data_IF_016358229132
#
_entry.id   IF_016358229132
#
_cell.length_a   1.000
_cell.length_b   1.000
_cell.length_c   1.000
_cell.angle_alpha   90.00
_cell.angle_beta   90.00
_cell.angle_gamma   90.00
#
_symmetry.space_group_name_H-M   'P 1'
#
loop_
_entity.id
_entity.type
_entity.pdbx_description
1 polymer ?
#
# COMPACT_ATOMS: atom_id res chain seq x y z
N UNK A 1 -3.70 17.41 -7.34
CA UNK A 1 -2.91 16.82 -8.45
C UNK A 1 -3.12 17.55 -9.67
N UNK A 2 -2.25 17.70 -10.82
CA UNK A 2 -2.38 18.11 -12.11
C UNK A 2 -1.82 17.67 -13.23
N UNK A 3 -2.88 17.22 -13.98
CA UNK A 3 -2.43 16.34 -15.43
C UNK A 3 -2.27 18.16 -16.01
N UNK A 4 -0.90 17.72 -17.38
CA UNK A 4 -0.57 18.54 -18.19
C UNK A 4 -1.19 18.61 -19.43
N UNK A 5 -2.59 18.24 -19.55
CA UNK A 5 -3.31 18.03 -20.74
C UNK A 5 -4.85 17.81 -20.13
N UNK A 6 -5.82 18.00 -21.02
CA UNK A 6 -7.19 17.91 -20.84
C UNK A 6 -7.99 16.77 -21.47
N UNK A 7 -8.04 15.80 -20.19
CA UNK A 7 -8.63 14.68 -20.27
C UNK A 7 -10.18 14.94 -19.51
N UNK A 8 -11.17 14.11 -20.39
CA UNK A 8 -12.55 14.44 -20.04
C UNK A 8 -12.36 12.82 -19.80
N UNK A 9 -13.62 12.50 -19.05
CA UNK A 9 -14.06 11.09 -18.41
C UNK A 9 -13.88 9.98 -19.44
N UNK A 10 -14.24 10.03 -20.94
CA UNK A 10 -14.59 8.80 -22.05
C UNK A 10 -12.80 9.07 -22.12
N UNK A 11 -12.18 10.00 -22.41
CA UNK A 11 -10.81 9.52 -22.69
C UNK A 11 -10.00 8.81 -21.63
N UNK A 12 -10.49 9.09 -20.28
CA UNK A 12 -9.95 8.82 -19.27
C UNK A 12 -10.13 7.27 -18.67
N UNK A 13 -11.72 7.07 -19.07
CA UNK A 13 -11.48 5.41 -19.11
C UNK A 13 -11.11 4.80 -20.03
N UNK A 14 -10.62 5.42 -21.70
CA UNK A 14 -9.63 4.93 -22.36
C UNK A 14 -8.07 4.15 -21.74
N UNK A 15 -7.96 4.82 -21.03
CA UNK A 15 -6.81 5.05 -19.93
C UNK A 15 -6.59 3.62 -18.99
N UNK A 16 -7.95 3.02 -18.99
CA UNK A 16 -8.35 1.75 -17.96
C UNK A 16 -7.17 1.10 -17.71
N UNK A 17 -6.11 0.62 -16.68
CA UNK A 17 -5.14 -0.27 -16.69
C UNK A 17 -3.96 0.41 -16.63
N UNK A 18 -3.87 2.05 -16.91
CA UNK A 18 -2.40 2.34 -16.96
C UNK A 18 -2.29 3.22 -16.48
N UNK A 19 -1.16 3.84 -16.08
CA UNK A 19 -0.70 5.10 -14.93
C UNK A 19 -0.53 6.00 -16.57
N UNK A 20 -0.49 7.75 -15.72
CA UNK A 20 -0.17 8.43 -16.12
C UNK A 20 0.27 9.72 -15.30
N UNK A 21 1.40 10.15 -15.92
CA UNK A 21 2.25 11.00 -15.19
C UNK A 21 1.75 12.41 -14.75
N UNK A 22 1.65 13.06 -13.36
CA UNK A 22 1.17 14.23 -13.15
C UNK A 22 2.23 15.06 -13.59
N UNK A 23 1.90 15.98 -13.56
CA UNK A 23 2.85 17.77 -13.21
C UNK A 23 4.61 17.69 -12.65
N UNK A 24 3.93 16.78 -10.97
CA UNK A 24 5.20 17.16 -10.14
C UNK A 24 6.05 15.45 -10.59
N UNK A 25 5.77 14.74 -11.52
CA UNK A 25 6.58 13.82 -11.59
C UNK A 25 5.99 12.17 -11.33
N UNK A 26 4.38 13.12 -10.64
CA UNK A 26 4.31 11.28 -9.75
C UNK A 26 2.90 10.63 -10.91
N UNK A 27 3.28 9.49 -10.46
CA UNK A 27 2.37 8.33 -11.42
C UNK A 27 1.37 8.50 -10.80
N UNK A 28 -0.17 8.37 -11.17
CA UNK A 28 -1.66 7.48 -11.13
C UNK A 28 -1.98 6.26 -11.78
N UNK A 29 -2.83 5.81 -10.91
CA UNK A 29 -2.91 4.47 -11.86
C UNK A 29 -4.46 5.54 -12.25
N UNK A 30 -4.94 4.90 -13.29
CA UNK A 30 -6.33 5.03 -13.73
C UNK A 30 -6.93 3.49 -13.77
N UNK A 31 -8.32 3.30 -13.53
CA UNK A 31 -8.73 2.20 -13.49
C UNK A 31 -10.38 2.44 -13.29
N UNK A 32 -11.09 1.25 -14.08
CA UNK A 32 -12.71 1.25 -14.30
C UNK A 32 -13.10 -0.28 -13.35
N UNK A 33 -13.79 0.09 -12.60
CA UNK A 33 -14.73 -1.00 -11.39
C UNK A 33 -16.19 -0.57 -11.45
N UNK A 34 -16.72 -1.63 -11.91
CA UNK A 34 -18.48 -1.36 -11.65
C UNK A 34 -18.67 -0.52 -12.00
N UNK A 35 -18.77 0.25 -13.50
CA UNK A 35 -18.93 1.05 -14.13
C UNK A 35 -18.69 3.11 -13.44
N UNK A 36 -17.48 2.45 -12.58
CA UNK A 36 -16.87 3.76 -12.28
C UNK A 36 -15.81 4.13 -11.96
N UNK A 37 -15.29 5.20 -12.35
CA UNK A 37 -13.64 5.63 -12.80
C UNK A 37 -12.77 6.00 -11.53
N UNK A 38 -11.64 5.24 -11.11
CA UNK A 38 -10.55 5.43 -10.03
C UNK A 38 -9.20 6.31 -10.60
N UNK A 39 -8.81 7.12 -9.85
CA UNK A 39 -7.51 7.31 -9.42
C UNK A 39 -6.23 6.60 -8.42
N UNK A 40 -5.79 5.95 -8.82
CA UNK A 40 -5.30 5.19 -7.32
C UNK A 40 -6.34 4.40 -7.16
N UNK A 41 -6.64 4.92 -5.77
CA UNK A 41 -7.54 3.93 -5.04
C UNK A 41 -8.96 5.19 -5.14
N UNK A 42 -8.30 6.14 -5.28
CA UNK A 42 -9.86 7.29 -5.29
C UNK A 42 -11.15 7.52 -6.07
N UNK A 43 -11.96 7.01 -6.12
CA UNK A 43 -13.08 7.22 -6.80
C UNK A 43 -13.46 8.44 -7.12
N UNK A 44 -13.80 8.94 -8.57
CA UNK A 44 -14.26 9.77 -8.94
C UNK A 44 -15.68 10.12 -9.31
N UNK A 45 -15.98 10.93 -8.28
CA UNK A 45 -17.55 11.47 -8.14
C UNK A 45 -18.48 12.43 -8.51
N UNK A 46 -17.29 13.53 -9.74
CA UNK A 46 -18.30 14.12 -10.52
C UNK A 46 -17.26 14.18 -11.07
N UNK A 47 -17.44 13.88 -12.46
CA UNK A 47 -16.47 14.21 -13.46
C UNK A 47 -16.73 15.45 -14.73
N UNK A 48 -15.80 15.68 -15.51
CA UNK A 48 -16.34 16.84 -16.15
C UNK A 48 -16.69 18.18 -16.04
N UNK A 49 -16.07 18.97 -14.77
CA UNK A 49 -16.42 20.38 -14.31
C UNK A 49 -15.30 20.50 -14.97
N UNK A 50 -16.15 21.42 -16.09
CA UNK A 50 -15.17 22.58 -16.88
C UNK A 50 -14.73 23.77 -16.57
N UNK A 51 -13.68 24.25 -16.47
CA UNK A 51 -13.01 25.31 -16.06
C UNK A 51 -12.39 26.05 -17.73
N UNK A 52 -12.08 27.31 -17.47
CA UNK A 52 -11.62 28.31 -18.61
C UNK A 52 -10.26 27.75 -19.23
N UNK A 53 -9.52 26.97 -18.40
CA UNK A 53 -8.20 26.35 -18.80
C UNK A 53 -8.13 24.80 -18.73
N UNK A 54 -9.41 24.27 -18.56
CA UNK A 54 -8.94 22.45 -18.63
C UNK A 54 -10.59 22.52 -17.72
N UNK A 55 -10.50 20.78 -17.13
CA UNK A 55 -11.23 20.08 -16.57
C UNK A 55 -10.74 19.73 -15.40
N UNK A 56 -11.79 19.60 -14.61
CA UNK A 56 -11.39 18.93 -12.96
C UNK A 56 -12.24 17.81 -12.82
N UNK A 57 -11.73 17.06 -12.33
CA UNK A 57 -12.41 15.43 -11.98
C UNK A 57 -12.52 15.71 -10.02
N UNK A 58 -13.61 15.71 -9.26
CA UNK A 58 -13.96 15.71 -8.13
C UNK A 58 -14.42 14.20 -7.84
N UNK A 59 -13.04 13.87 -6.99
CA UNK A 59 -12.80 12.63 -6.07
C UNK A 59 -12.91 12.56 -4.31
N UNK A 60 -13.26 11.44 -4.42
CA UNK A 60 -14.00 11.32 -2.70
C UNK A 60 -12.58 11.05 -1.79
N UNK A 61 -11.61 10.68 -1.90
CA UNK A 61 -10.22 11.15 -1.20
C UNK A 61 -9.49 11.57 -1.84
N UNK A 62 -8.58 12.23 -0.90
CA UNK A 62 -7.10 13.24 -1.29
C UNK A 62 -6.14 11.74 -2.03
N UNK A 63 -5.53 12.42 -3.21
CA UNK A 63 -4.50 11.53 -3.93
C UNK A 63 -3.19 11.82 -2.65
N UNK A 64 -2.96 10.78 -1.77
CA UNK A 64 -2.04 10.76 -2.15
C UNK A 64 -0.80 10.40 -2.27
N UNK A 65 0.58 10.77 -2.28
CA UNK A 65 1.74 10.45 -3.56
C UNK A 65 1.24 9.69 -4.46
N UNK A 66 2.47 9.83 -5.48
CA UNK A 66 1.95 8.37 -6.55
C UNK A 66 2.84 7.28 -6.08
N UNK A 67 2.21 5.93 -5.83
CA UNK A 67 2.93 4.59 -5.58
C UNK A 67 3.69 4.66 -6.25
N UNK A 68 5.29 4.58 -6.21
CA UNK A 68 6.06 4.09 -6.76
C UNK A 68 6.38 2.74 -6.32
N UNK A 69 6.20 1.62 -7.30
CA UNK A 69 6.35 0.36 -6.95
C UNK A 69 7.80 -0.07 -7.76
N UNK A 70 8.79 -0.49 -6.83
CA UNK A 70 10.25 -0.97 -7.04
C UNK A 70 10.82 -2.43 -6.87
N UNK A 71 11.09 -2.95 -7.96
CA UNK A 71 11.41 -4.50 -7.22
C UNK A 71 13.04 -4.25 -6.87
N UNK A 72 12.68 -5.51 -5.88
CA UNK A 72 14.34 -5.40 -5.50
C UNK A 72 15.23 -7.21 -5.73
N UNK A 73 16.65 -6.94 -5.64
CA UNK A 73 17.50 -7.96 -5.93
C UNK A 73 17.85 -8.44 -5.18
N UNK A 74 18.20 -9.63 -4.16
CA UNK A 74 19.01 -9.71 -3.35
C UNK A 74 20.07 -10.89 -3.51
N UNK A 75 19.79 -11.29 -5.06
CA UNK A 75 20.95 -12.52 -5.13
C UNK A 75 21.94 -12.36 -5.02
N UNK A 76 22.59 -11.28 -5.17
CA UNK A 76 23.98 -11.32 -5.54
C UNK A 76 24.59 -10.05 -3.86
N UNK A 77 23.37 -10.06 -2.87
CA UNK A 77 23.83 -9.47 -1.66
C UNK A 77 24.12 -10.07 -0.59
N UNK A 78 24.52 -11.18 -0.75
CA UNK A 78 24.70 -11.71 0.74
C UNK A 78 25.75 -11.46 1.98
N UNK A 79 25.98 -11.30 2.54
CA UNK A 79 26.72 -10.59 3.66
C UNK A 79 26.95 -11.71 4.54
N UNK A 80 27.70 -11.32 5.69
CA UNK A 80 28.11 -11.92 6.93
C UNK A 80 28.42 -13.68 6.78
N UNK A 81 28.39 -14.36 5.73
CA UNK A 81 28.44 -15.57 5.69
C UNK A 81 27.12 -16.26 5.31
N UNK A 82 26.29 -15.34 5.32
CA UNK A 82 24.78 -15.84 4.52
C UNK A 82 25.88 -16.19 2.98
N UNK A 83 24.19 -17.45 2.61
CA UNK A 83 24.66 -17.60 1.37
C UNK A 83 22.99 -17.77 0.47
N UNK A 84 23.17 -17.14 -0.60
CA UNK A 84 22.21 -16.76 -1.78
C UNK A 84 22.60 -17.78 -2.81
N UNK A 85 21.81 -18.58 -3.54
CA UNK A 85 21.87 -19.11 -5.29
C UNK A 85 21.01 -18.68 -6.09
N UNK A 86 21.56 -17.53 -6.45
CA UNK A 86 21.11 -16.46 -7.64
C UNK A 86 20.43 -17.46 -9.21
N UNK A 87 20.50 -18.61 -9.02
CA UNK A 87 19.58 -19.33 -9.88
C UNK A 87 18.64 -19.62 -9.66
N UNK A 88 18.58 -20.35 -8.25
CA UNK A 88 17.33 -20.77 -7.39
C UNK A 88 16.26 -19.76 -6.71
N UNK A 89 17.03 -18.38 -6.54
CA UNK A 89 16.29 -17.22 -5.73
C UNK A 89 16.31 -17.70 -4.11
N UNK A 90 17.44 -18.94 -4.04
CA UNK A 90 16.89 -19.54 -2.43
C UNK A 90 18.52 -18.91 -1.39
N UNK A 91 17.72 -18.48 -0.29
CA UNK A 91 18.53 -17.92 0.68
C UNK A 91 18.59 -19.08 2.02
N UNK A 92 19.83 -18.76 2.63
CA UNK A 92 20.14 -19.57 3.23
C UNK A 92 21.13 -18.73 4.78
N UNK A 93 21.09 -18.76 5.95
CA UNK A 93 22.09 -18.53 7.13
C UNK A 93 22.40 -19.94 8.20
N UNK A 94 23.55 -20.32 6.91
CA UNK A 94 24.51 -21.60 7.45
C UNK A 94 24.92 -21.70 9.18
N UNK A 95 24.88 -22.49 10.30
CA UNK A 95 25.84 -22.28 10.76
C UNK A 95 26.98 -21.82 10.86
N UNK A 96 27.39 -20.77 11.60
CA UNK A 96 28.79 -20.00 11.83
C UNK A 96 28.69 -18.90 10.60
N UNK A 97 27.94 -18.43 10.10
CA UNK A 97 27.45 -17.59 9.69
C UNK A 97 27.25 -16.32 11.00
N UNK A 98 27.77 -15.18 10.75
CA UNK A 98 27.51 -14.23 11.62
C UNK A 98 26.41 -13.47 12.34
N UNK A 99 26.16 -13.21 13.17
CA UNK A 99 24.78 -12.89 14.04
C UNK A 99 24.01 -11.98 13.16
N UNK A 100 24.84 -11.06 12.62
CA UNK A 100 24.39 -9.85 11.63
C UNK A 100 24.05 -9.82 10.07
N UNK A 101 24.43 -11.52 9.98
CA UNK A 101 24.72 -11.81 9.15
C UNK A 101 23.14 -11.78 7.90
N UNK A 102 23.27 -11.35 6.61
CA UNK A 102 21.89 -11.41 5.84
C UNK A 102 22.19 -10.90 4.02
N UNK A 103 21.22 -10.16 3.75
CA UNK A 103 21.29 -10.44 2.25
C UNK A 103 20.62 -8.55 2.05
N UNK A 104 22.12 -8.18 1.16
CA UNK A 104 21.56 -6.43 0.90
C UNK A 104 20.79 -6.36 -0.70
N UNK A 105 20.13 -5.39 -0.90
CA UNK A 105 19.42 -5.03 -2.30
C UNK A 105 20.42 -4.98 -3.03
N UNK A 106 20.39 -5.46 -4.04
CA UNK A 106 21.49 -4.85 -5.24
C UNK A 106 20.78 -3.98 -6.34
N UNK A 107 19.34 -3.99 -6.13
CA UNK A 107 18.79 -3.19 -7.68
C UNK A 107 19.02 -1.80 -6.60
N UNK A 108 19.14 -0.90 -8.50
CA UNK A 108 18.61 0.70 -8.18
C UNK A 108 17.63 1.06 -7.75
N UNK A 109 17.11 1.37 -6.79
CA UNK A 109 15.90 1.42 -6.21
C UNK A 109 15.51 2.80 -4.83
N UNK A 110 16.95 2.86 -5.07
CA UNK A 110 16.75 4.07 -3.86
C UNK A 110 17.26 6.01 -4.46
N UNK A 111 16.30 6.72 -3.43
CA UNK A 111 15.84 6.60 -2.17
C UNK A 111 14.52 5.58 -2.43
N UNK A 112 14.31 5.06 -1.57
CA UNK A 112 12.72 4.21 -0.75
C UNK A 112 12.05 5.65 0.15
N UNK A 113 10.68 5.92 0.27
CA UNK A 113 10.20 6.97 1.47
C UNK A 113 9.02 6.23 1.80
N UNK A 114 8.51 6.18 2.59
CA UNK A 114 6.92 5.40 3.27
C UNK A 114 6.30 6.82 3.82
N UNK A 115 6.40 7.87 3.25
CA UNK A 115 5.37 9.45 4.00
C UNK A 115 3.91 8.75 4.37
N UNK A 116 3.72 7.97 3.60
CA UNK A 116 2.24 7.69 3.30
C UNK A 116 2.19 6.36 3.65
N UNK A 117 3.54 5.55 4.18
CA UNK A 117 3.23 3.77 4.27
C UNK A 117 3.62 3.58 2.84
N UNK A 118 2.90 2.21 2.89
CA UNK A 118 3.49 1.11 1.91
C UNK A 118 3.43 -0.40 1.82
N UNK A 119 3.93 -0.97 1.33
CA UNK A 119 3.84 -2.53 1.30
C UNK A 119 5.10 -3.19 0.61
N UNK A 120 5.49 -4.58 1.33
CA UNK A 120 6.25 -5.38 0.45
C UNK A 120 5.58 -6.79 0.03
N UNK A 121 5.64 -6.92 -1.18
CA UNK A 121 4.80 -8.01 -1.80
C UNK A 121 6.17 -8.97 -2.61
N UNK A 122 6.14 -10.34 -2.07
CA UNK A 122 6.86 -11.16 -2.30
C UNK A 122 6.36 -12.30 -2.56
N UNK A 123 6.80 -13.00 -3.03
CA UNK A 123 7.12 -14.80 -3.56
C UNK A 123 7.88 -15.98 -2.81
N UNK A 124 7.40 -16.33 -1.59
CA UNK A 124 8.13 -17.39 -1.26
C UNK A 124 7.44 -18.58 -0.83
N UNK A 125 8.72 -19.81 -0.78
CA UNK A 125 8.78 -21.13 -0.68
C UNK A 125 9.58 -22.12 0.82
N UNK A 126 9.20 -22.45 1.32
CA UNK A 126 10.14 -23.47 2.40
C UNK A 126 9.79 -24.13 2.72
N UNK A 127 10.59 -25.76 2.77
CA UNK A 127 10.48 -27.02 2.74
C UNK A 127 10.11 -27.25 4.60
N UNK A 128 10.76 -26.25 4.93
CA UNK A 128 11.01 -26.46 6.62
C UNK A 128 10.41 -24.59 7.12
N UNK A 129 9.67 -24.39 8.03
CA UNK A 129 8.64 -23.28 8.14
C UNK A 129 9.92 -22.76 8.87
N UNK A 130 10.21 -21.32 8.27
CA UNK A 130 11.57 -20.34 8.21
C UNK A 130 10.80 -18.70 8.69
N UNK A 131 11.29 -18.37 9.41
CA UNK A 131 10.78 -16.83 9.49
C UNK A 131 11.96 -15.73 8.86
N UNK A 132 11.33 -14.97 8.08
CA UNK A 132 11.60 -13.71 7.15
C UNK A 132 11.60 -12.18 7.67
N UNK A 133 12.28 -11.66 7.75
CA UNK A 133 12.11 -9.86 8.11
C UNK A 133 13.17 -9.07 6.82
N UNK A 134 12.33 -7.97 6.65
CA UNK A 134 12.86 -6.76 5.91
C UNK A 134 13.36 -6.01 6.84
N UNK A 135 14.76 -4.91 6.50
CA UNK A 135 14.72 -4.15 7.25
C UNK A 135 15.23 -3.19 6.43
N UNK A 136 14.89 -1.45 6.21
CA UNK A 136 15.51 -0.16 5.76
C UNK A 136 15.95 0.19 6.57
N UNK A 137 17.36 1.07 5.74
CA UNK A 137 18.19 1.59 6.96
C UNK A 137 18.57 3.33 5.54
N UNK A 138 18.74 4.61 6.59
CA UNK A 138 18.83 5.71 6.08
C UNK A 138 20.14 5.41 5.04
N UNK A 139 20.92 4.94 4.91
CA UNK A 139 22.70 4.31 4.50
C UNK A 139 22.94 3.06 5.19
N UNK A 140 23.43 2.62 4.17
CA UNK A 140 24.04 1.76 4.97
C UNK A 140 25.30 1.55 5.83
N UNK A 141 25.74 0.35 6.69
CA UNK A 141 26.12 0.71 8.06
C UNK A 141 27.53 1.51 7.60
N UNK A 142 27.92 2.59 8.18
CA UNK A 142 27.40 2.24 9.67
C UNK A 142 26.61 3.63 10.24
N UNK A 143 26.21 4.50 9.41
CA UNK A 143 25.09 5.17 9.35
C UNK A 143 23.30 5.03 9.14
N UNK A 144 23.39 3.73 9.68
CA UNK A 144 21.89 3.00 9.39
C UNK A 144 20.65 3.98 9.76
N UNK A 145 21.09 4.79 11.01
CA UNK A 145 19.99 5.20 11.02
C UNK A 145 19.25 6.76 10.39
N UNK A 146 17.85 6.89 10.74
CA UNK A 146 16.71 6.07 11.07
C UNK A 146 16.63 4.67 10.24
N UNK A 147 16.25 3.76 11.37
CA UNK A 147 15.87 2.73 10.17
C UNK A 147 14.37 1.68 10.77
N UNK A 148 13.98 1.00 9.85
CA UNK A 148 12.54 0.47 10.15
C UNK A 148 13.31 -1.17 9.89
N UNK A 149 12.59 -2.02 10.96
CA UNK A 149 12.27 -3.44 11.14
C UNK A 149 10.76 -3.67 10.96
N UNK A 150 10.52 -4.40 9.93
CA UNK A 150 9.17 -4.90 9.36
C UNK A 150 8.85 -6.12 10.51
N UNK A 151 7.40 -6.93 10.48
CA UNK A 151 7.08 -7.72 11.20
C UNK A 151 7.58 -8.40 10.50
N UNK A 152 8.60 -9.87 11.43
CA UNK A 152 8.74 -10.88 10.95
C UNK A 152 7.65 -12.02 10.20
N UNK A 153 7.89 -12.36 9.17
CA UNK A 153 6.60 -13.37 8.33
C UNK A 153 6.89 -14.79 8.53
N UNK A 154 6.49 -15.56 9.19
CA UNK A 154 6.73 -16.98 8.91
C UNK A 154 6.37 -17.56 7.38
N UNK A 155 7.37 -18.17 6.60
CA UNK A 155 7.17 -19.24 5.62
C UNK A 155 6.64 -20.34 5.80
N UNK A 156 5.80 -21.04 5.62
CA UNK A 156 5.25 -22.60 6.17
C UNK A 156 4.90 -23.29 5.09
N UNK A 157 4.73 -22.82 3.66
CA UNK A 157 4.54 -23.38 2.54
C UNK A 157 5.10 -23.89 1.90
N UNK A 158 5.61 -25.18 1.29
CA UNK A 158 6.69 -25.71 0.29
C UNK A 158 6.58 -25.36 -0.98
N UNK A 159 4.85 -24.56 -1.54
CA UNK A 159 4.94 -24.22 -2.34
C UNK A 159 4.81 -22.49 -2.75
N UNK A 160 5.08 -21.88 -4.08
CA UNK A 160 5.25 -20.72 -3.81
C UNK A 160 4.17 -20.70 -3.74
N UNK A 161 4.12 -18.88 -2.55
CA UNK A 161 3.22 -18.42 -2.30
C UNK A 161 3.52 -17.09 -2.07
N UNK A 162 2.44 -16.23 -2.30
CA UNK A 162 2.35 -14.33 -2.37
C UNK A 162 2.31 -14.14 -1.02
N UNK A 163 2.94 -13.61 -0.01
CA UNK A 163 2.95 -13.04 1.08
C UNK A 163 2.95 -11.36 0.94
N UNK A 164 2.44 -10.50 1.51
CA UNK A 164 1.95 -9.24 1.66
C UNK A 164 2.63 -8.48 3.23
N UNK A 165 3.50 -7.68 3.24
CA UNK A 165 3.86 -6.86 4.84
C UNK A 165 3.25 -5.35 4.49
N UNK A 166 2.48 -5.08 5.38
CA UNK A 166 2.11 -3.20 5.26
C UNK A 166 3.31 -2.98 6.09
N UNK A 167 3.74 -1.84 5.24
CA UNK A 167 4.46 -0.60 6.20
C UNK A 167 3.77 1.03 6.56
N UNK A 168 3.59 1.26 8.03
CA UNK A 168 2.89 2.58 8.59
C UNK A 168 4.51 3.32 7.99
N UNK A 169 3.17 4.65 7.96
CA UNK A 169 3.79 5.70 7.41
C UNK A 169 5.35 5.77 8.22
N UNK A 170 6.42 6.14 7.71
CA UNK A 170 7.59 6.59 8.37
C UNK A 170 8.03 7.70 8.26
N UNK A 171 7.16 9.12 8.23
CA UNK A 171 7.26 10.53 7.93
C UNK A 171 7.92 10.70 6.77
N UNK A 172 8.90 11.46 7.49
CA UNK A 172 9.39 12.03 6.29
C UNK A 172 11.44 11.78 5.90
N UNK A 173 10.98 10.36 6.68
CA UNK A 173 12.57 9.14 6.16
C UNK A 173 12.62 8.53 5.53
N UNK A 174 13.93 8.77 4.48
CA UNK A 174 14.10 8.23 3.26
C UNK A 174 15.19 7.38 3.39
N UNK A 175 15.03 6.30 2.92
CA UNK A 175 15.90 4.80 3.08
C UNK A 175 17.18 4.60 1.56
N UNK A 176 18.17 4.33 2.16
CA UNK A 176 19.01 4.02 1.15
C UNK A 176 19.66 2.63 1.40
N UNK A 177 19.38 1.55 1.98
CA UNK A 177 19.86 0.22 2.07
C UNK A 177 18.58 -0.07 2.26
N UNK A 178 18.24 -1.51 1.90
CA UNK A 178 17.29 -2.73 2.05
C UNK A 178 17.90 -3.83 2.29
N UNK A 179 17.65 -4.43 3.24
CA UNK A 179 18.02 -5.97 4.07
C UNK A 179 16.94 -6.83 3.78
N UNK A 180 17.14 -7.92 3.67
CA UNK A 180 16.43 -9.63 4.07
C UNK A 180 17.16 -10.27 5.10
N UNK A 181 16.54 -10.52 6.27
CA UNK A 181 17.41 -11.46 6.83
C UNK A 181 16.21 -12.57 7.04
N UNK A 182 16.94 -13.99 7.46
CA UNK A 182 16.22 -15.19 7.74
C UNK A 182 16.38 -15.43 8.75
N UNK A 183 15.68 -15.62 9.92
CA UNK A 183 15.77 -15.96 11.31
C UNK A 183 16.40 -17.19 12.21
N UNK A 184 16.04 -18.50 11.38
CA UNK A 184 16.34 -19.92 11.46
C UNK A 184 17.44 -20.18 10.24
N UNK A 185 18.60 -20.83 11.68
CA UNK A 185 19.82 -21.34 10.64
C UNK A 185 19.54 -22.55 10.27
N UNK A 186 20.62 -23.43 8.89
CA UNK A 186 20.59 -23.55 8.54
C UNK A 186 19.14 -24.57 7.96
N UNK A 187 17.99 -23.54 7.41
CA UNK A 187 17.13 -23.70 6.70
C UNK A 187 17.30 -23.03 5.43
N UNK A 188 16.53 -23.37 4.30
CA UNK A 188 16.75 -22.83 3.02
C UNK A 188 15.32 -22.07 2.79
N UNK A 189 15.07 -21.34 2.10
CA UNK A 189 13.60 -20.33 1.90
C UNK A 189 14.17 -19.85 0.42
N UNK A 190 13.19 -20.04 -0.66
CA UNK A 190 13.34 -19.11 -1.64
C UNK A 190 12.03 -18.14 -1.65
N UNK A 191 12.60 -16.91 -2.53
CA UNK A 191 12.16 -15.69 -2.03
C UNK A 191 12.84 -14.94 -3.52
N UNK A 192 11.10 -14.97 -4.09
CA UNK A 192 11.84 -14.44 -5.71
C UNK A 192 10.36 -12.92 -5.38
N UNK A 193 10.22 -12.32 -6.98
CA UNK A 193 9.49 -10.99 -7.16
C UNK A 193 9.23 -10.09 -5.53
N UNK A 194 9.88 -9.96 -4.99
CA UNK A 194 10.44 -8.78 -3.71
C UNK A 194 9.88 -6.92 -4.51
N UNK A 195 8.68 -6.75 -4.61
CA UNK A 195 7.99 -5.83 -4.80
C UNK A 195 7.89 -4.51 -3.40
N UNK A 196 8.67 -3.52 -3.40
CA UNK A 196 8.26 -2.91 -2.62
C UNK A 196 7.73 -1.75 -3.44
N UNK A 197 6.44 -1.38 -2.44
CA UNK A 197 4.95 0.11 -3.10
C UNK A 197 5.21 0.74 -1.68
N UNK A 198 5.24 1.95 -2.33
CA UNK A 198 6.07 2.99 -1.26
C UNK A 198 4.68 4.34 -1.89
N UNK A 199 4.23 4.84 -0.96
CA UNK A 199 3.25 6.43 -1.11
C UNK A 199 1.68 5.50 -1.00
N UNK A 200 1.55 4.50 -0.64
CA UNK A 200 0.48 3.96 -0.30
C UNK A 200 0.18 4.05 1.61
N UNK A 201 -1.06 4.83 1.85
CA UNK A 201 -1.50 4.53 3.04
C UNK A 201 -1.86 3.26 3.05
N UNK A 202 -1.51 2.41 4.69
CA UNK A 202 -2.28 1.22 4.61
C UNK A 202 -3.98 1.26 5.12
N UNK A 203 -4.67 0.76 4.00
CA UNK A 203 -5.92 0.50 3.80
C UNK A 203 -6.65 0.65 5.44
N UNK A 204 -7.12 1.90 5.29
CA UNK A 204 -7.89 2.45 6.68
C UNK A 204 -8.49 1.14 6.62
N UNK A 205 -9.04 0.59 7.85
CA UNK A 205 -10.06 -0.76 8.16
C UNK A 205 -11.51 0.29 7.39
N UNK A 206 -11.85 0.00 6.87
CA UNK A 206 -13.25 0.23 6.32
C UNK A 206 -14.14 0.59 7.52
N UNK A 207 -14.42 2.04 7.65
CA UNK A 207 -15.40 1.89 9.18
C UNK A 207 -16.44 0.91 8.90
N UNK A 208 -16.50 0.12 9.79
CA UNK A 208 -17.33 -0.61 10.20
C UNK A 208 -18.74 -0.06 9.68
N UNK A 209 -19.59 -0.32 8.48
CA UNK A 209 -20.81 0.68 9.07
C UNK A 209 -21.59 0.28 9.86
N UNK A 210 -21.72 1.35 10.86
CA UNK A 210 -22.27 1.37 11.95
C UNK A 210 -23.80 1.63 11.57
N UNK A 211 -24.61 0.86 10.98
CA UNK A 211 -26.21 1.43 10.87
C UNK A 211 -26.81 1.27 12.32
N UNK A 212 -26.86 2.80 12.18
CA UNK A 212 -27.24 3.84 12.58
C UNK A 212 -28.54 4.34 12.79
N UNK A 213 -29.57 3.48 12.99
CA UNK A 213 -31.13 3.36 13.00
C UNK A 213 -31.51 4.43 14.14
N UNK A 214 -31.73 5.83 13.69
CA UNK A 214 -32.65 6.83 14.41
C UNK A 214 -34.06 6.30 14.37
N UNK A 215 -34.18 6.01 15.61
CA UNK A 215 -35.86 6.16 15.84
C UNK A 215 -36.65 7.61 16.26
N UNK A 216 -37.24 8.25 15.52
CA UNK A 216 -38.01 9.43 15.33
C UNK A 216 -39.11 9.29 16.05
N UNK A 217 -39.90 8.08 16.38
CA UNK A 217 -41.32 7.59 16.53
C UNK A 217 -41.56 7.95 18.14
N UNK A 218 -40.79 8.43 19.18
CA UNK A 218 -41.05 9.23 20.02
C UNK A 218 -39.90 10.77 21.02
N UNK A 219 -39.93 11.33 19.62
CA UNK A 219 -38.96 12.55 19.57
C UNK A 219 -39.60 13.74 19.33
N UNK A 220 -40.97 13.70 19.18
CA UNK A 220 -41.70 14.82 18.98
C UNK A 220 -41.40 16.02 19.49
N UNK A 221 -41.15 16.72 19.38
CA UNK A 221 -41.07 18.49 19.59
C UNK A 221 -42.05 19.74 18.62
N UNK A 222 -42.46 20.56 19.79
CA UNK A 222 -43.43 21.65 19.04
C UNK A 222 -44.49 21.27 18.11
N UNK A 223 -45.48 21.00 19.22
CA UNK A 223 -46.47 20.34 18.80
C UNK A 223 -47.03 19.37 17.30
N UNK A 224 -45.68 19.39 16.80
CA UNK A 224 -45.36 17.87 15.79
C UNK A 224 -46.32 16.64 16.58
N UNK A 225 -46.98 15.88 15.46
CA UNK A 225 -47.25 14.30 15.90
C UNK A 225 -46.78 13.54 15.54
N UNK A 226 -46.44 12.14 15.75
CA UNK A 226 -45.72 11.14 15.40
C UNK A 226 -46.59 10.11 15.55
N UNK A 227 -47.05 9.50 14.38
CA UNK A 227 -47.82 8.37 14.43
C UNK A 227 -47.07 7.02 14.22
N UNK A 228 -46.67 6.68 16.20
CA UNK A 228 -45.44 5.00 15.43
C UNK A 228 -45.83 3.94 14.57
N UNK A 229 -47.12 3.92 14.45
CA UNK A 229 -47.71 2.52 13.84
C UNK A 229 -47.24 2.71 12.28
N UNK A 230 -47.33 3.85 11.49
CA UNK A 230 -47.62 4.39 10.56
C UNK A 230 -46.32 5.17 9.92
N UNK A 231 -44.87 5.39 11.48
CA UNK A 231 -44.33 5.66 10.99
C UNK A 231 -43.93 7.66 10.00
N UNK A 232 -45.52 8.14 10.55
CA UNK A 232 -45.88 9.15 9.74
C UNK A 232 -45.72 10.41 10.85
N UNK A 233 -44.97 11.85 10.55
CA UNK A 233 -44.57 12.50 11.03
C UNK A 233 -45.18 14.18 10.83
N UNK A 234 -46.59 14.60 11.07
CA UNK A 234 -47.43 16.03 10.79
C UNK A 234 -46.89 17.10 11.64
N UNK A 235 -47.04 18.20 10.80
CA UNK A 235 -47.12 19.59 11.79
C UNK A 235 -48.08 20.16 11.46
N UNK A 236 -48.67 20.55 12.70
CA UNK A 236 -50.48 20.88 12.55
C UNK A 236 -49.93 22.47 12.62
N UNK A 237 -50.81 22.93 11.21
CA UNK A 237 -50.95 24.40 10.86
C UNK A 237 -51.56 24.98 12.33
N UNK A 238 -50.66 26.05 13.07
CA UNK A 238 -51.10 26.88 13.93
C UNK A 238 -50.45 26.34 15.09
N UNK A 239 -49.41 25.29 15.11
CA UNK A 239 -48.23 25.28 16.13
C UNK A 239 -47.03 26.08 16.36
#
# INVERSE_FOLDING_TARGET
>A
HVYGDTVYSDAAIALDGNSIEMLNGELVNVAVQDDNLFVNDARVVTADIVSGNGVIHAINKVLSGGQTAVVADFTTGAFGGAVADAETETYSFPTGAEGWAGFANNADIYPISFSEGGSITFTASAETPTNIRFRFEYLPYPDVDPAYDTATVLIDSAQATEYTIEIPSQGDNTFSSFLMYIIERDQAVAVSDVIVMSGVAPAEPEPAVREVTADFTTGAFGNAVVDAETETYTFPSGA
#
